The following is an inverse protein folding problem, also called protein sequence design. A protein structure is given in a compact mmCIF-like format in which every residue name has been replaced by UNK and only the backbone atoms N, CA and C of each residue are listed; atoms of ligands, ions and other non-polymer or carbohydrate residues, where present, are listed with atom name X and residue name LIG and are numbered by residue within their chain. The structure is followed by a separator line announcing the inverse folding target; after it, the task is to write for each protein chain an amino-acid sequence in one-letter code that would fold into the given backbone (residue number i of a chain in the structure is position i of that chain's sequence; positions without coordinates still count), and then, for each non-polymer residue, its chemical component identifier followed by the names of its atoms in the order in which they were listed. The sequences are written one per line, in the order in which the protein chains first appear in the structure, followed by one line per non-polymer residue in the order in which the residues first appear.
data_IF_408439697483
#
_entry.id   IF_408439697483
#
_cell.length_a   1.000
_cell.length_b   1.000
_cell.length_c   1.000
_cell.angle_alpha   90.00
_cell.angle_beta   90.00
_cell.angle_gamma   90.00
#
_symmetry.space_group_name_H-M   'P 1'
#
loop_
_entity.id
_entity.type
_entity.pdbx_description
1 polymer ?
#
# COMPACT_ATOMS: atom_id res chain seq x y z
N UNK A 1 6.13 -18.79 -11.24
CA UNK A 1 5.41 -20.44 -11.05
C UNK A 1 5.47 -21.28 -9.90
N UNK A 2 5.32 -21.37 -9.26
CA UNK A 2 5.47 -22.39 -8.29
C UNK A 2 5.16 -23.50 -8.46
N UNK A 3 4.99 -24.29 -9.32
CA UNK A 3 4.81 -25.97 -9.97
C UNK A 3 4.25 -25.21 -11.70
N UNK A 4 4.34 -26.76 -12.46
CA UNK A 4 4.46 -26.45 -13.93
C UNK A 4 2.96 -26.57 -14.11
N UNK A 5 2.54 -25.87 -15.86
CA UNK A 5 0.73 -26.05 -16.18
C UNK A 5 0.51 -27.27 -15.94
N UNK A 6 1.39 -28.67 -16.66
CA UNK A 6 1.19 -29.36 -16.66
C UNK A 6 0.25 -30.59 -15.44
N UNK A 7 1.42 -30.13 -14.25
CA UNK A 7 0.92 -30.21 -12.72
C UNK A 7 -0.03 -29.91 -12.42
N UNK A 8 -0.28 -28.44 -12.54
CA UNK A 8 -1.28 -27.65 -12.25
C UNK A 8 -2.77 -28.11 -12.76
N UNK A 9 -2.71 -28.51 -14.12
CA UNK A 9 -3.87 -29.00 -15.01
C UNK A 9 -3.87 -30.27 -14.15
N UNK A 10 -3.51 -31.37 -13.65
CA UNK A 10 -3.34 -32.75 -13.33
C UNK A 10 -4.28 -31.99 -11.82
N UNK A 11 -3.83 -30.92 -11.17
CA UNK A 11 -4.14 -31.18 -9.64
C UNK A 11 -5.83 -30.74 -9.67
N UNK A 12 -5.72 -29.54 -10.49
CA UNK A 12 -7.12 -28.91 -11.22
C UNK A 12 -8.74 -30.28 -11.20
N UNK A 13 -8.05 -31.12 -12.16
CA UNK A 13 -9.00 -31.87 -12.24
C UNK A 13 -9.28 -32.79 -11.19
N UNK A 14 -7.79 -33.06 -10.78
CA UNK A 14 -8.25 -34.28 -9.20
C UNK A 14 -9.05 -33.53 -8.12
N UNK A 15 -8.76 -32.06 -7.95
CA UNK A 15 -9.48 -31.87 -7.12
C UNK A 15 -11.04 -31.11 -7.64
N UNK A 16 -11.08 -31.80 -8.58
CA UNK A 16 -12.93 -31.11 -9.58
C UNK A 16 -13.45 -29.32 -9.29
N UNK A 17 -12.20 -28.98 -9.28
CA UNK A 17 -11.98 -27.01 -9.97
C UNK A 17 -12.68 -26.84 -10.62
N UNK A 18 -12.08 -27.23 -12.10
CA UNK A 18 -13.04 -26.95 -12.67
C UNK A 18 -13.08 -28.36 -14.14
N UNK A 19 -14.03 -28.55 -15.14
CA UNK A 19 -14.67 -29.40 -15.80
C UNK A 19 -13.71 -29.52 -16.65
N UNK A 20 -13.45 -31.04 -16.97
CA UNK A 20 -12.44 -31.52 -18.45
C UNK A 20 -12.50 -30.66 -19.34
N UNK A 21 -13.75 -30.72 -19.85
CA UNK A 21 -13.49 -29.75 -21.45
C UNK A 21 -13.63 -28.07 -21.03
N UNK A 22 -13.82 -27.62 -19.93
CA UNK A 22 -13.32 -26.34 -19.51
C UNK A 22 -11.91 -26.14 -19.42
N UNK A 23 -11.63 -26.95 -18.76
CA UNK A 23 -9.91 -26.33 -18.54
C UNK A 23 -9.09 -26.69 -19.91
N UNK A 24 -9.40 -27.73 -20.56
CA UNK A 24 -8.99 -28.17 -21.97
C UNK A 24 -9.25 -27.25 -22.42
N UNK A 25 -10.05 -26.45 -22.77
CA UNK A 25 -10.20 -25.05 -23.62
C UNK A 25 -9.23 -24.03 -23.01
N UNK A 26 -9.35 -23.82 -21.86
CA UNK A 26 -8.57 -22.58 -21.04
C UNK A 26 -6.92 -23.05 -21.47
N UNK A 27 -6.23 -24.45 -21.28
CA UNK A 27 -4.86 -24.82 -22.00
C UNK A 27 -4.72 -24.17 -23.04
N UNK A 28 -5.31 -24.57 -24.36
CA UNK A 28 -5.18 -24.57 -25.47
C UNK A 28 -5.36 -22.58 -25.43
N UNK A 29 -5.89 -21.87 -24.98
CA UNK A 29 -6.01 -20.50 -24.66
C UNK A 29 -4.83 -20.12 -23.85
N UNK A 30 -4.50 -20.20 -22.99
CA UNK A 30 -3.34 -20.05 -21.98
C UNK A 30 -1.90 -20.20 -23.24
N UNK A 31 -1.92 -21.36 -23.76
CA UNK A 31 -0.76 -21.50 -24.83
C UNK A 31 -1.02 -20.93 -26.06
N UNK A 32 -2.04 -20.43 -26.29
CA UNK A 32 -1.86 -19.69 -27.41
C UNK A 32 -1.58 -18.03 -26.98
N UNK A 33 -2.27 -17.89 -26.15
CA UNK A 33 -1.93 -16.28 -25.46
C UNK A 33 -0.75 -16.37 -24.52
N UNK A 34 0.41 -17.34 -24.92
CA UNK A 34 1.22 -17.13 -23.99
C UNK A 34 1.48 -16.54 -22.51
N UNK A 35 0.09 -16.90 -22.28
CA UNK A 35 0.01 -16.84 -20.55
C UNK A 35 0.22 -18.11 -19.67
N UNK A 36 0.19 -18.04 -18.54
CA UNK A 36 0.36 -19.46 -17.49
C UNK A 36 -1.59 -19.48 -17.37
N UNK A 37 -1.29 -21.08 -17.08
CA UNK A 37 -2.19 -21.64 -17.01
C UNK A 37 -3.33 -20.59 -16.09
N UNK A 38 -2.28 -20.91 -14.77
CA UNK A 38 -2.57 -20.48 -13.57
C UNK A 38 -3.02 -19.07 -13.70
N UNK A 39 -2.63 -17.82 -14.51
CA UNK A 39 -3.28 -16.60 -14.87
C UNK A 39 -4.58 -16.74 -15.55
N UNK A 40 -4.85 -17.85 -16.53
CA UNK A 40 -5.59 -18.13 -17.61
C UNK A 40 -6.90 -18.34 -16.61
N UNK A 41 -6.82 -19.40 -15.79
CA UNK A 41 -7.60 -19.65 -14.88
C UNK A 41 -8.71 -18.56 -13.83
N UNK A 42 -7.25 -18.01 -13.34
CA UNK A 42 -8.53 -16.82 -12.59
C UNK A 42 -8.46 -15.30 -13.50
N UNK A 43 -8.30 -14.79 -14.84
CA UNK A 43 -8.62 -14.20 -15.40
C UNK A 43 -10.11 -14.29 -15.79
N UNK A 44 -10.56 -15.84 -16.41
CA UNK A 44 -11.69 -15.70 -16.53
C UNK A 44 -12.92 -16.65 -15.05
N UNK A 45 -12.46 -16.33 -14.18
CA UNK A 45 -12.96 -16.28 -12.79
C UNK A 45 -13.18 -18.20 -12.74
N UNK A 46 -12.85 -18.81 -13.57
CA UNK A 46 -13.09 -20.44 -13.03
C UNK A 46 -12.64 -21.19 -11.44
N UNK A 47 -11.78 -20.08 -11.21
CA UNK A 47 -11.53 -21.07 -9.74
C UNK A 47 -10.55 -19.23 -8.80
N UNK A 48 -11.32 -19.63 -7.45
CA UNK A 48 -10.62 -18.22 -6.98
C UNK A 48 -8.39 -18.19 -6.68
N UNK A 49 -8.27 -17.56 -6.25
CA UNK A 49 -6.84 -17.42 -6.13
C UNK A 49 -6.40 -18.06 -4.64
N UNK A 50 -7.43 -18.40 -4.16
CA UNK A 50 -7.54 -18.90 -2.84
C UNK A 50 -7.75 -20.75 -2.47
N UNK A 51 -8.53 -20.78 -3.94
CA UNK A 51 -8.65 -22.14 -4.04
C UNK A 51 -7.45 -22.92 -4.96
N UNK A 52 -6.99 -21.95 -5.71
CA UNK A 52 -5.89 -22.54 -6.52
C UNK A 52 -4.69 -22.59 -5.61
N UNK A 53 -4.61 -21.43 -4.91
CA UNK A 53 -3.39 -21.51 -3.94
C UNK A 53 -3.39 -22.39 -3.37
N UNK A 54 -4.63 -23.07 -2.32
CA UNK A 54 -4.69 -23.98 -1.49
C UNK A 54 -4.41 -25.26 -2.20
N UNK A 55 -4.49 -25.55 -3.42
CA UNK A 55 -4.33 -26.96 -3.52
C UNK A 55 -2.94 -27.06 -4.54
N UNK A 56 -2.54 -25.71 -4.80
CA UNK A 56 -0.59 -25.49 -5.02
C UNK A 56 -0.48 -26.41 -3.31
N UNK A 57 -0.63 -25.66 -2.19
CA UNK A 57 -0.13 -25.76 -1.14
C UNK A 57 -0.09 -27.23 -0.79
N UNK A 58 -0.72 -27.89 -0.76
CA UNK A 58 -0.90 -29.30 -0.73
C UNK A 58 -0.30 -29.89 -1.44
N UNK A 59 0.23 -29.81 -2.81
CA UNK A 59 1.28 -30.72 -3.64
C UNK A 59 2.98 -30.01 -3.41
N UNK A 60 2.71 -29.22 -2.94
CA UNK A 60 3.99 -28.19 -2.87
C UNK A 60 4.37 -28.97 -1.19
N UNK A 61 3.22 -29.80 -0.19
CA UNK A 61 3.48 -30.39 1.19
C UNK A 61 3.75 -28.78 2.07
N UNK A 62 2.93 -27.65 1.31
CA UNK A 62 3.44 -26.54 2.75
C UNK A 62 1.84 -26.34 3.16
N UNK A 63 1.90 -26.30 4.72
CA UNK A 63 0.22 -25.73 4.66
C UNK A 63 0.14 -24.54 4.20
N UNK A 64 -1.44 -24.61 3.72
CA UNK A 64 -1.76 -22.74 3.78
C UNK A 64 -2.45 -22.10 4.56
N UNK A 65 -2.35 -20.74 4.65
CA UNK A 65 -2.96 -19.68 5.56
C UNK A 65 -3.74 -18.81 4.83
N UNK A 66 -4.92 -18.70 5.22
CA UNK A 66 -6.00 -17.61 5.05
C UNK A 66 -5.74 -16.28 5.92
N UNK A 67 -5.03 -15.49 5.74
CA UNK A 67 -4.36 -14.56 6.99
C UNK A 67 -5.71 -13.43 7.10
N UNK A 68 -6.40 -13.35 6.16
CA UNK A 68 -8.25 -12.84 6.37
C UNK A 68 -8.80 -13.52 7.30
N UNK A 69 -8.88 -14.57 8.05
CA UNK A 69 -9.43 -14.88 8.86
C UNK A 69 -8.65 -15.31 10.11
N UNK A 70 -7.44 -14.84 10.21
CA UNK A 70 -7.07 -14.83 11.61
C UNK A 70 -6.07 -13.55 11.86
N UNK A 71 -6.30 -13.25 13.47
CA UNK A 71 -5.95 -12.23 14.49
C UNK A 71 -4.04 -11.97 14.23
N UNK A 72 -3.79 -11.15 13.78
CA UNK A 72 -2.38 -11.13 13.46
C UNK A 72 -1.51 -10.24 14.64
N UNK A 73 -1.12 -10.30 15.38
CA UNK A 73 -0.45 -9.56 16.44
C UNK A 73 0.36 -8.28 15.86
N UNK A 74 -0.07 -7.38 16.89
CA UNK A 74 0.83 -6.33 16.62
C UNK A 74 2.13 -6.24 16.71
N UNK A 75 2.57 -6.76 17.39
CA UNK A 75 4.29 -6.69 17.70
C UNK A 75 5.13 -7.67 17.07
N UNK A 76 4.44 -8.53 15.83
CA UNK A 76 5.04 -9.10 14.51
C UNK A 76 5.45 -8.13 13.59
N UNK A 77 4.98 -7.54 13.71
CA UNK A 77 4.93 -6.33 12.61
C UNK A 77 6.67 -5.55 12.56
N UNK A 78 6.97 -5.60 13.48
CA UNK A 78 8.68 -5.02 13.93
C UNK A 78 9.45 -6.56 13.11
N UNK A 79 9.31 -7.65 13.12
CA UNK A 79 9.97 -8.70 12.67
C UNK A 79 10.53 -8.33 11.14
N UNK A 80 9.48 -7.98 10.65
CA UNK A 80 9.18 -7.63 9.12
C UNK A 80 9.14 -6.35 8.63
N UNK A 81 9.63 -5.50 8.22
CA UNK A 81 9.07 -4.04 8.25
C UNK A 81 8.32 -4.11 7.14
N UNK A 82 7.14 -3.25 6.58
CA UNK A 82 5.99 -3.09 6.13
C UNK A 82 6.78 -3.42 4.19
N UNK A 83 7.83 -2.38 4.04
CA UNK A 83 8.73 -2.59 2.57
C UNK A 83 9.32 -3.47 2.42
N UNK A 84 9.59 -4.24 2.89
CA UNK A 84 10.10 -5.74 3.13
C UNK A 84 9.02 -6.74 2.91
N UNK A 85 7.71 -6.74 3.53
CA UNK A 85 7.08 -7.30 3.12
C UNK A 85 5.94 -7.60 2.46
N UNK A 86 6.11 -6.57 2.08
CA UNK A 86 5.70 -6.16 0.44
C UNK A 86 6.19 -6.43 -0.71
N UNK A 87 7.53 -5.53 -0.49
CA UNK A 87 8.29 -6.69 -1.57
C UNK A 87 8.77 -8.17 -1.49
N UNK A 88 8.96 -8.68 -0.55
CA UNK A 88 9.30 -10.34 -0.38
C UNK A 88 8.20 -11.07 -0.38
N UNK A 89 7.09 -10.52 -0.39
CA UNK A 89 5.24 -10.78 0.10
C UNK A 89 5.12 -12.11 0.72
N UNK A 90 5.59 -11.35 1.89
CA UNK A 90 5.66 -11.95 3.27
C UNK A 90 5.47 -11.80 4.61
N UNK A 91 4.23 -12.35 5.31
CA UNK A 91 4.24 -11.35 6.38
C UNK A 91 4.17 -12.33 7.48
N UNK A 92 4.49 -12.14 9.09
CA UNK A 92 4.73 -13.20 10.23
C UNK A 92 3.62 -12.77 10.50
N UNK A 93 2.65 -13.94 11.07
CA UNK A 93 1.52 -14.14 11.63
C UNK A 93 1.24 -15.07 12.94
N UNK A 94 2.18 -15.09 13.32
CA UNK A 94 2.38 -16.19 14.60
C UNK A 94 3.59 -15.94 14.91
N UNK A 95 4.10 -16.46 16.23
CA UNK A 95 5.41 -16.62 17.27
C UNK A 95 5.16 -17.11 18.22
N UNK A 96 6.35 -18.22 18.34
CA UNK A 96 6.00 -19.36 19.95
C UNK A 96 7.59 -18.75 20.65
N UNK A 97 7.70 -19.76 21.50
CA UNK A 97 9.14 -20.12 22.04
C UNK A 97 10.21 -20.19 21.06
N UNK A 98 9.76 -21.15 20.28
CA UNK A 98 10.99 -21.80 19.29
C UNK A 98 10.86 -21.47 17.75
N UNK A 99 9.62 -21.01 17.63
CA UNK A 99 9.58 -21.10 16.05
C UNK A 99 8.76 -19.79 15.73
N UNK A 100 8.70 -18.94 14.53
CA UNK A 100 8.47 -17.92 13.82
C UNK A 100 7.51 -18.75 12.63
N UNK A 101 6.20 -18.06 12.60
CA UNK A 101 5.31 -18.57 11.61
C UNK A 101 5.11 -17.60 10.50
N UNK A 102 5.58 -17.77 9.20
CA UNK A 102 5.78 -16.98 8.00
C UNK A 102 4.73 -17.28 7.33
N UNK A 103 3.72 -16.51 6.59
CA UNK A 103 3.28 -16.11 5.21
C UNK A 103 3.40 -16.08 4.33
N UNK A 104 3.37 -16.75 2.67
CA UNK A 104 4.37 -16.41 1.85
C UNK A 104 3.83 -16.66 0.82
N UNK A 105 3.92 -16.09 -0.03
CA UNK A 105 3.26 -15.76 -1.76
C UNK A 105 4.43 -17.22 -2.29
N UNK A 106 5.63 -16.72 -2.18
CA UNK A 106 6.52 -17.63 -2.54
C UNK A 106 7.25 -18.42 -1.56
N UNK A 107 7.37 -19.92 -1.16
CA UNK A 107 8.04 -20.18 -0.26
C UNK A 107 9.48 -20.81 -0.55
N UNK A 108 9.84 -20.76 -1.64
CA UNK A 108 11.20 -21.15 -1.94
C UNK A 108 11.94 -19.64 -1.66
N UNK A 109 11.85 -18.96 -1.47
CA UNK A 109 12.23 -17.26 -1.05
C UNK A 109 13.38 -17.25 0.37
N UNK A 110 14.12 -18.27 -0.06
CA UNK A 110 15.54 -18.48 1.18
C UNK A 110 15.96 -17.24 2.19
N UNK A 111 15.94 -15.89 1.15
CA UNK A 111 16.61 -14.61 1.40
C UNK A 111 15.75 -14.06 2.71
N UNK A 112 14.57 -14.19 2.79
CA UNK A 112 13.98 -13.62 3.72
C UNK A 112 13.58 -14.49 4.88
N UNK A 113 13.73 -15.93 4.48
CA UNK A 113 13.32 -17.13 5.64
C UNK A 113 15.02 -16.91 6.41
N UNK A 114 15.89 -16.51 5.80
CA UNK A 114 17.48 -16.64 6.85
C UNK A 114 17.22 -15.15 7.49
N UNK A 115 16.91 -14.03 6.84
CA UNK A 115 16.85 -12.74 7.36
C UNK A 115 15.77 -13.08 8.74
N UNK A 116 14.32 -13.18 8.73
CA UNK A 116 13.94 -13.79 9.92
C UNK A 116 14.72 -14.38 11.03
N UNK A 117 14.93 -15.43 10.56
CA UNK A 117 15.99 -16.77 11.31
C UNK A 117 17.06 -15.80 12.05
N UNK A 118 17.81 -15.41 11.29
CA UNK A 118 19.10 -14.00 11.85
C UNK A 118 18.26 -13.47 12.82
N UNK A 119 17.53 -12.74 12.66
CA UNK A 119 16.86 -11.54 13.26
C UNK A 119 16.21 -11.89 14.36
N UNK A 120 15.33 -13.11 14.28
CA UNK A 120 14.88 -13.76 15.30
C UNK A 120 15.39 -14.90 16.58
N UNK A 121 15.93 -15.25 16.22
CA UNK A 121 17.07 -16.42 16.60
C UNK A 121 15.86 -17.57 16.51
N UNK A 122 15.42 -17.55 16.03
CA UNK A 122 13.96 -18.87 16.11
C UNK A 122 13.96 -19.99 14.84
N UNK A 123 13.29 -20.33 14.30
CA UNK A 123 13.28 -21.53 13.29
C UNK A 123 12.24 -20.86 12.54
N UNK A 124 11.88 -21.01 11.26
CA UNK A 124 11.21 -20.10 10.26
C UNK A 124 9.93 -21.34 10.20
N UNK A 125 8.76 -21.20 10.24
CA UNK A 125 7.72 -22.37 9.72
C UNK A 125 7.14 -21.34 8.30
N UNK A 126 6.86 -21.98 7.82
CA UNK A 126 6.56 -21.46 6.26
C UNK A 126 4.96 -21.62 5.81
N UNK A 127 4.06 -20.91 5.86
CA UNK A 127 3.42 -21.59 5.03
C UNK A 127 2.74 -20.53 3.56
N UNK A 128 1.83 -21.32 2.96
CA UNK A 128 1.58 -20.35 1.54
C UNK A 128 0.31 -19.91 1.75
N UNK A 129 0.13 -18.51 1.35
CA UNK A 129 -0.96 -17.53 0.85
C UNK A 129 -0.75 -16.94 0.02
N UNK A 130 -1.69 -16.24 -0.18
CA UNK A 130 -2.25 -15.45 -1.64
C UNK A 130 -1.71 -14.06 -1.35
N UNK A 131 -1.48 -13.01 -2.50
CA UNK A 131 -0.84 -12.14 -2.91
C UNK A 131 -1.54 -11.41 -2.24
N UNK A 132 -3.15 -11.11 -2.27
CA UNK A 132 -4.40 -10.84 -1.72
C UNK A 132 -4.16 -10.43 -0.17
N UNK A 133 -4.19 -11.66 0.42
CA UNK A 133 -4.08 -11.89 2.04
C UNK A 133 -2.82 -11.12 2.46
N UNK A 134 -1.76 -11.25 1.79
CA UNK A 134 -0.47 -10.69 2.00
C UNK A 134 -1.14 -9.10 2.35
N UNK A 135 -1.69 -8.17 1.16
CA UNK A 135 -1.78 -6.95 0.94
C UNK A 135 -2.93 -6.73 2.11
N UNK A 136 -3.92 -7.60 1.89
CA UNK A 136 -4.62 -7.32 3.36
C UNK A 136 -4.38 -7.50 4.97
N UNK A 137 -3.24 -8.36 4.98
CA UNK A 137 -2.45 -8.56 6.30
C UNK A 137 -1.19 -6.94 6.54
N UNK A 138 -1.30 -6.45 5.62
CA UNK A 138 -0.42 -5.30 5.41
C UNK A 138 -0.98 -3.85 5.86
N UNK A 139 -2.43 -3.82 4.70
CA UNK A 139 -3.10 -3.26 5.60
C UNK A 139 -3.96 -2.68 7.47
N UNK A 140 -3.55 -4.34 7.89
CA UNK A 140 -4.09 -4.80 9.45
C UNK A 140 -3.37 -3.99 9.73
N UNK A 141 -1.11 -3.95 9.38
CA UNK A 141 -0.22 -3.38 10.08
C UNK A 141 -0.58 -1.93 10.22
N UNK A 142 -1.18 -0.90 9.46
CA UNK A 142 -1.48 0.22 9.75
C UNK A 142 -2.33 0.39 10.80
N UNK A 143 -2.61 -0.72 11.49
CA UNK A 143 -3.25 -0.58 13.10
C UNK A 143 -1.86 -0.03 14.06
N UNK A 144 -0.86 0.08 13.68
CA UNK A 144 -0.26 1.35 15.20
C UNK A 144 -0.77 2.66 15.38
N UNK A 145 -1.21 3.13 13.65
CA UNK A 145 -1.93 4.41 13.90
C UNK A 145 -3.46 3.81 14.39
N UNK A 146 -4.47 2.96 14.19
CA UNK A 146 -5.40 2.45 15.16
C UNK A 146 -5.53 2.02 16.57
N UNK A 147 -4.16 1.95 16.58
CA UNK A 147 -4.00 1.27 18.46
C UNK A 147 -3.74 2.75 19.17
N UNK A 148 -2.82 3.08 18.25
CA UNK A 148 -2.60 4.79 19.23
C UNK A 148 -3.82 5.23 19.34
N UNK A 149 -4.77 5.34 18.02
CA UNK A 149 -6.08 5.76 18.38
C UNK A 149 -6.73 5.09 19.16
N UNK A 150 -6.93 3.57 19.78
CA UNK A 150 -7.92 3.07 20.16
C UNK A 150 -6.96 3.01 21.26
N UNK A 151 -6.17 3.57 21.81
CA UNK A 151 -5.16 3.69 23.15
C UNK A 151 -5.85 5.33 23.94
N UNK A 152 -6.10 5.92 22.65
CA UNK A 152 -6.53 7.08 23.34
C UNK A 152 -8.23 7.49 23.11
N UNK A 153 -9.22 6.44 22.54
CA UNK A 153 -10.53 6.44 23.00
C UNK A 153 -10.84 5.63 23.90
N UNK A 154 -9.66 4.69 24.67
CA UNK A 154 -10.41 3.60 25.82
C UNK A 154 -10.04 4.45 27.25
N UNK A 155 -9.53 5.63 26.91
CA UNK A 155 -9.17 6.46 28.21
C UNK A 155 -10.29 7.12 29.11
N UNK A 156 -11.01 6.93 30.16
CA UNK A 156 -11.80 6.86 31.03
C UNK A 156 -12.13 8.45 31.03
N UNK A 157 -13.95 8.81 31.20
CA UNK A 157 -14.54 10.08 30.66
C UNK A 157 -13.95 11.38 31.15
N UNK A 158 -13.37 10.81 32.34
CA UNK A 158 -12.46 12.17 33.24
C UNK A 158 -11.23 13.19 32.67
N UNK A 159 -10.64 12.95 32.26
CA UNK A 159 -9.15 13.20 31.68
C UNK A 159 -9.18 14.08 30.53
N UNK A 160 -10.42 14.14 29.74
CA UNK A 160 -10.57 14.43 28.22
C UNK A 160 -9.30 15.25 27.43
N UNK A 161 -8.98 16.35 28.82
CA UNK A 161 -8.09 17.58 28.16
C UNK A 161 -6.52 17.37 28.50
N UNK A 162 -6.34 15.94 29.26
CA UNK A 162 -4.45 15.62 29.05
C UNK A 162 -4.24 15.06 27.85
N UNK A 163 -5.73 14.06 27.56
CA UNK A 163 -5.35 13.26 26.47
C UNK A 163 -5.50 14.23 25.34
N UNK A 164 -5.81 14.93 25.27
CA UNK A 164 -6.09 16.00 24.22
C UNK A 164 -4.75 16.48 23.86
N UNK A 165 -3.95 17.17 24.91
CA UNK A 165 -2.40 17.04 24.44
C UNK A 165 -1.49 16.39 24.17
N UNK A 166 -1.94 15.14 25.15
CA UNK A 166 -0.65 13.78 24.99
C UNK A 166 -0.61 12.99 23.46
N UNK A 167 -1.59 13.55 22.45
CA UNK A 167 -1.69 13.26 20.82
C UNK A 167 -0.64 13.85 20.53
N UNK A 168 0.58 13.19 19.65
CA UNK A 168 1.43 13.59 18.91
C UNK A 168 0.97 14.01 17.38
N UNK A 169 0.24 14.71 17.23
CA UNK A 169 -0.69 14.73 16.09
C UNK A 169 0.50 15.00 14.73
N UNK A 170 1.87 15.87 15.14
CA UNK A 170 2.86 15.77 14.23
C UNK A 170 3.32 14.33 13.73
N UNK A 171 3.10 13.47 14.79
CA UNK A 171 3.72 11.82 14.33
C UNK A 171 2.41 11.67 13.09
N UNK A 172 1.11 11.98 13.48
CA UNK A 172 -0.06 11.21 12.84
C UNK A 172 -0.10 11.93 11.74
N UNK A 173 0.41 13.43 11.07
CA UNK A 173 0.21 13.80 10.35
C UNK A 173 1.48 13.58 8.86
N UNK A 174 2.75 13.35 10.00
CA UNK A 174 3.67 12.90 8.89
C UNK A 174 3.65 11.44 8.72
N UNK A 175 3.40 10.81 9.29
CA UNK A 175 3.00 8.78 9.35
C UNK A 175 2.35 9.31 7.81
N UNK A 176 1.20 9.66 8.11
CA UNK A 176 -0.32 10.01 6.90
C UNK A 176 0.48 10.17 5.60
N UNK A 177 1.18 11.34 5.26
CA UNK A 177 1.81 12.27 4.28
C UNK A 177 2.85 10.52 3.87
N UNK A 178 3.97 10.07 4.59
CA UNK A 178 4.92 9.16 3.81
C UNK A 178 3.76 7.91 3.86
N UNK A 179 3.09 7.57 4.53
CA UNK A 179 1.78 6.15 4.18
C UNK A 179 1.30 6.76 2.16
N UNK A 180 1.08 7.91 2.47
CA UNK A 180 0.59 8.02 1.09
C UNK A 180 1.32 8.20 0.00
N UNK A 181 2.59 8.78 0.30
CA UNK A 181 3.28 8.69 -0.63
C UNK A 181 4.35 7.26 -1.18
N UNK A 182 4.35 6.31 -0.39
CA UNK A 182 4.93 4.95 -0.26
C UNK A 182 3.63 4.23 -0.97
N UNK A 183 2.19 4.59 -1.19
CA UNK A 183 1.03 4.17 -1.85
C UNK A 183 1.07 4.64 -3.05
N UNK A 184 2.19 5.58 -3.50
CA UNK A 184 1.93 6.27 -5.16
C UNK A 184 0.49 6.81 -5.10
N UNK A 185 -0.13 7.74 -3.99
CA UNK A 185 -0.97 8.65 -4.19
C UNK A 185 -0.67 9.89 -4.83
N UNK A 186 -1.73 10.78 -5.18
CA UNK A 186 -1.59 11.37 -6.42
C UNK A 186 -1.87 12.71 -5.58
N UNK A 187 -2.83 12.74 -4.72
CA UNK A 187 -4.09 13.32 -3.60
C UNK A 187 -4.39 12.49 -2.35
N UNK A 188 -4.19 13.47 -1.74
CA UNK A 188 -4.91 12.86 0.11
C UNK A 188 -5.70 14.43 0.06
N UNK A 189 -7.04 13.42 0.76
CA UNK A 189 -8.03 14.83 1.43
C UNK A 189 -8.08 14.21 2.38
N UNK A 190 -8.38 15.73 3.24
CA UNK A 190 -8.87 15.62 4.72
C UNK A 190 -10.02 16.42 4.59
N UNK A 191 -11.14 15.51 5.88
CA UNK A 191 -12.22 16.48 5.28
C UNK A 191 -13.40 15.89 6.84
N UNK A 192 -13.62 17.14 7.37
CA UNK A 192 -14.20 17.13 8.27
C UNK A 192 -15.96 16.51 8.15
N UNK A 193 -16.44 15.52 8.71
CA UNK A 193 -17.67 15.20 8.49
C UNK A 193 -18.50 15.42 9.96
N UNK A 194 -19.45 15.43 9.88
CA UNK A 194 -20.50 15.77 11.45
C UNK A 194 -19.97 15.03 12.76
N UNK A 195 -18.82 14.10 12.61
CA UNK A 195 -18.02 13.02 13.62
C UNK A 195 -16.99 12.40 13.56
N UNK A 196 -16.72 12.61 12.36
CA UNK A 196 -15.13 11.94 12.15
C UNK A 196 -14.45 12.92 11.38
N UNK A 197 -12.83 12.64 10.97
CA UNK A 197 -12.15 13.16 10.25
C UNK A 197 -11.99 12.19 9.25
N UNK A 198 -12.53 12.57 7.92
CA UNK A 198 -12.26 11.44 6.72
C UNK A 198 -10.84 11.82 6.23
N UNK A 199 -10.20 10.72 5.77
CA UNK A 199 -9.12 10.60 5.23
C UNK A 199 -9.38 10.02 4.04
N UNK A 200 -8.94 11.06 2.61
CA UNK A 200 -9.36 10.07 1.67
C UNK A 200 -8.13 10.02 0.37
N UNK A 201 -7.68 9.06 -0.04
CA UNK A 201 -6.94 8.94 -1.20
C UNK A 201 -6.92 9.00 -2.48
N UNK A 202 -6.34 9.95 -3.52
CA UNK A 202 -6.48 9.44 -4.94
C UNK A 202 -5.52 8.42 -5.36
N UNK A 203 -6.09 7.62 -5.70
CA UNK A 203 -4.94 6.05 -6.41
C UNK A 203 -5.68 6.18 -7.59
N UNK A 204 -4.72 6.42 -8.61
CA UNK A 204 -4.98 6.24 -9.88
C UNK A 204 -6.19 7.32 -10.31
N UNK A 205 -6.55 8.16 -10.18
CA UNK A 205 -7.35 8.80 -10.41
C UNK A 205 -8.71 8.64 -9.25
N UNK A 206 -8.64 7.32 -8.82
CA UNK A 206 -10.14 6.78 -7.77
C UNK A 206 -9.90 7.38 -6.50
N UNK A 207 -11.04 8.15 -5.83
CA UNK A 207 -11.13 8.63 -4.92
C UNK A 207 -11.26 7.48 -4.10
N UNK A 208 -10.71 7.04 -2.63
CA UNK A 208 -10.87 5.69 -1.37
C UNK A 208 -10.35 6.14 -0.34
N UNK A 209 -11.82 6.00 0.82
CA UNK A 209 -11.62 6.19 2.09
C UNK A 209 -10.33 5.34 2.73
N UNK A 210 -9.77 5.65 3.53
CA UNK A 210 -8.38 5.00 4.12
C UNK A 210 -8.24 5.01 5.27
N UNK A 211 -9.04 5.86 5.51
CA UNK A 211 -9.00 6.26 7.36
C UNK A 211 -9.90 7.12 7.91
N UNK A 212 -10.69 6.98 9.07
CA UNK A 212 -11.68 7.74 9.67
C UNK A 212 -11.27 7.95 11.05
N UNK A 213 -10.71 9.20 11.45
CA UNK A 213 -10.35 9.88 12.79
C UNK A 213 -11.29 9.95 13.39
N UNK A 214 -11.50 10.32 14.74
CA UNK A 214 -12.00 10.99 15.52
C UNK A 214 -12.32 12.96 15.45
N UNK A 215 -12.96 13.55 15.02
CA UNK A 215 -13.40 14.63 14.74
C UNK A 215 -12.81 16.13 15.26
N UNK A 216 -11.99 15.43 16.97
CA UNK A 216 -11.22 16.30 17.20
C UNK A 216 -10.04 16.32 17.43
N UNK A 217 -9.23 15.72 16.37
CA UNK A 217 -8.27 16.00 15.39
C UNK A 217 -8.05 16.27 14.49
N UNK A 218 -9.07 16.42 13.80
CA UNK A 218 -9.12 17.14 12.46
C UNK A 218 -8.57 18.42 12.37
N UNK A 219 -9.18 19.34 13.40
CA UNK A 219 -8.40 20.55 13.08
C UNK A 219 -7.33 21.08 14.13
N UNK A 220 -6.14 19.60 14.55
CA UNK A 220 -5.02 20.41 15.09
C UNK A 220 -4.15 19.43 13.43
N UNK A 221 -4.94 18.31 13.09
CA UNK A 221 -4.18 18.11 11.80
C UNK A 221 -3.98 19.44 10.69
N UNK A 222 -5.59 20.25 11.07
CA UNK A 222 -5.62 20.83 9.93
C UNK A 222 -4.04 22.33 10.30
N UNK A 223 -4.19 22.49 11.42
CA UNK A 223 -3.54 23.60 12.27
C UNK A 223 -1.79 23.15 11.60
N UNK A 224 -1.58 22.12 11.86
CA UNK A 224 -0.39 21.59 11.80
C UNK A 224 0.27 21.93 10.29
N UNK A 225 -0.89 21.26 9.33
CA UNK A 225 -0.42 21.48 7.93
C UNK A 225 -0.08 22.71 7.95
N UNK A 226 -0.95 23.83 8.15
CA UNK A 226 -1.00 25.28 7.85
C UNK A 226 0.26 25.93 8.47
N UNK A 227 0.68 25.57 9.44
CA UNK A 227 2.44 25.77 10.09
C UNK A 227 3.11 25.20 9.00
N UNK A 228 3.18 24.15 8.75
CA UNK A 228 4.09 23.37 7.99
C UNK A 228 4.14 24.02 6.41
N UNK A 229 2.63 24.75 6.24
CA UNK A 229 2.66 25.19 4.48
C UNK A 229 2.90 26.85 4.84
N UNK A 230 3.30 27.83 6.06
CA UNK A 230 3.36 28.82 6.60
C UNK A 230 2.17 29.99 5.86
N UNK A 231 1.15 29.04 6.28
CA UNK A 231 -0.44 29.67 6.18
C UNK A 231 -1.06 30.38 7.30
N UNK A 232 -1.59 31.12 7.20
CA UNK A 232 -2.56 31.90 8.47
C UNK A 232 -3.62 30.71 9.59
N UNK A 233 -2.77 30.67 10.38
CA UNK A 233 -3.41 29.62 11.30
C UNK A 233 -4.58 30.41 11.91
N UNK A 234 -4.99 31.82 11.75
CA UNK A 234 -5.93 32.78 13.08
C UNK A 234 -7.33 32.66 10.94
N UNK A 235 -7.07 32.21 10.27
CA UNK A 235 -7.66 32.61 9.21
C UNK A 235 -8.56 30.95 8.65
N UNK A 236 -9.32 31.12 8.79
CA UNK A 236 -10.73 29.44 8.39
C UNK A 236 -11.51 30.32 7.66
N UNK A 237 -11.84 31.00 7.07
CA UNK A 237 -13.30 31.90 6.52
C UNK A 237 -12.86 31.47 4.89
N UNK A 238 -11.31 31.93 4.79
CA UNK A 238 -10.81 32.22 3.22
C UNK A 238 -10.29 30.77 2.77
N UNK A 239 -10.39 30.70 1.27
CA UNK A 239 -9.56 29.37 0.37
C UNK A 239 -7.89 30.02 0.99
N UNK A 240 -7.17 29.00 0.86
CA UNK A 240 -5.72 29.21 1.27
C UNK A 240 -4.80 27.99 0.79
N UNK A 241 -4.03 28.69 0.05
CA UNK A 241 -3.04 28.16 -0.95
C UNK A 241 -1.45 28.12 -0.75
N UNK A 242 -0.74 26.78 -0.60
CA UNK A 242 0.58 26.68 -0.15
C UNK A 242 1.44 25.64 -0.67
N UNK A 243 2.53 25.58 -0.30
CA UNK A 243 3.61 24.29 -0.28
C UNK A 243 4.36 23.97 0.91
N UNK A 244 4.63 22.85 0.94
CA UNK A 244 5.88 22.59 2.07
C UNK A 244 6.37 21.25 1.62
N UNK A 245 7.81 21.27 2.06
CA UNK A 245 8.22 20.01 1.88
C UNK A 245 8.69 18.95 2.80
N UNK A 246 8.73 17.65 2.46
CA UNK A 246 9.15 17.05 4.01
C UNK A 246 9.90 16.17 3.16
N UNK A 247 10.86 15.90 4.18
CA UNK A 247 12.24 14.87 3.83
C UNK A 247 11.55 13.36 4.30
N UNK A 248 11.97 12.88 2.98
CA UNK A 248 11.94 11.04 3.53
C UNK A 248 13.18 10.84 3.79
N UNK A 249 13.19 8.94 3.68
CA UNK A 249 14.51 8.68 3.94
C UNK A 249 15.38 8.89 3.18
N UNK A 250 14.81 8.90 1.34
CA UNK A 250 15.26 8.18 0.23
C UNK A 250 15.11 9.87 -0.67
N UNK A 251 14.08 10.67 -0.52
CA UNK A 251 14.29 11.93 -0.81
C UNK A 251 13.41 13.09 -0.09
N UNK A 252 13.23 14.52 -1.04
CA UNK A 252 12.07 15.25 -0.62
C UNK A 252 11.12 15.44 -1.58
N UNK A 253 10.14 15.00 -0.81
CA UNK A 253 8.77 15.01 -1.22
C UNK A 253 8.11 16.34 -1.45
N UNK A 254 8.05 17.05 -2.37
CA UNK A 254 7.27 18.74 -2.77
C UNK A 254 5.93 18.07 -2.66
N UNK A 255 5.32 19.25 -1.78
CA UNK A 255 3.63 19.05 -1.99
C UNK A 255 2.88 20.54 -2.22
N UNK A 256 2.05 20.25 -2.63
CA UNK A 256 1.04 21.52 -2.48
C UNK A 256 -0.09 21.33 -1.54
N UNK A 257 -0.70 22.72 -0.82
CA UNK A 257 -1.44 22.48 0.03
C UNK A 257 -2.62 23.41 -0.21
N UNK A 258 -4.03 23.02 -0.54
CA UNK A 258 -5.14 23.84 -0.89
C UNK A 258 -5.94 23.74 0.41
N UNK A 259 -6.41 24.23 1.41
CA UNK A 259 -7.00 24.39 2.13
C UNK A 259 -9.00 25.60 1.91
N UNK A 260 -9.83 24.76 1.74
CA UNK A 260 -11.16 25.46 1.78
C UNK A 260 -12.26 25.26 2.77
N UNK A 261 -12.54 26.46 3.19
CA UNK A 261 -13.81 26.19 4.05
C UNK A 261 -14.96 25.83 3.69
N UNK A 262 -15.12 24.91 4.69
CA UNK A 262 -17.10 23.67 4.49
C UNK A 262 -17.39 24.00 5.63
N UNK A 263 -18.79 23.42 5.66
CA UNK A 263 -19.95 23.59 6.70
C UNK A 263 -19.32 23.17 7.59
N UNK A 264 -18.63 22.16 8.12
CA UNK A 264 -17.91 21.52 9.51
C UNK A 264 -16.37 21.94 9.51
N UNK A 265 -16.22 22.92 8.97
CA UNK A 265 -14.88 23.27 9.20
C UNK A 265 -13.90 23.79 8.08
N UNK A 266 -12.94 22.96 7.80
CA UNK A 266 -11.94 23.45 6.91
C UNK A 266 -11.36 22.15 6.14
N UNK A 267 -11.57 21.97 4.70
CA UNK A 267 -11.11 20.80 3.91
C UNK A 267 -9.82 20.90 3.44
N UNK A 268 -9.22 19.93 3.48
CA UNK A 268 -7.49 20.33 3.30
C UNK A 268 -7.53 18.93 2.06
N UNK A 269 -6.52 19.79 0.58
CA UNK A 269 -6.20 18.39 0.02
C UNK A 269 -4.84 18.63 -0.35
N UNK A 270 -3.84 18.14 -0.49
CA UNK A 270 -2.65 17.46 -0.33
C UNK A 270 -2.12 17.05 -1.78
N UNK A 271 -1.27 17.47 -2.23
CA UNK A 271 -1.26 17.05 -4.06
C UNK A 271 0.30 16.67 -3.77
N UNK A 272 0.69 15.20 -3.86
CA UNK A 272 2.15 15.05 -3.11
C UNK A 272 2.73 14.89 -4.97
N UNK A 273 3.86 15.87 -5.42
CA UNK A 273 4.39 15.75 -6.37
C UNK A 273 5.58 15.35 -6.26
N UNK A 274 5.88 14.15 -6.67
CA UNK A 274 6.49 13.05 -6.85
C UNK A 274 7.72 13.70 -7.68
N UNK A 275 9.45 13.68 -7.27
CA UNK A 275 9.98 13.73 -7.70
C UNK A 275 10.65 12.74 -8.84
N UNK A 276 10.06 11.34 -9.17
CA UNK A 276 10.05 10.49 -10.24
C UNK A 276 9.41 10.82 -11.69
N UNK A 277 8.05 11.78 -11.49
CA UNK A 277 7.44 12.24 -12.49
C UNK A 277 8.65 13.44 -13.76
N UNK A 278 9.41 13.84 -12.70
CA UNK A 278 10.54 14.71 -13.13
C UNK A 278 11.79 14.01 -13.66
N UNK A 279 11.81 12.79 -13.98
CA UNK A 279 12.92 12.02 -14.66
C UNK A 279 12.50 10.93 -15.84
N UNK A 280 11.48 11.30 -16.55
CA UNK A 280 10.82 10.66 -18.06
C UNK A 280 11.87 11.66 -18.84
N UNK A 281 12.73 11.18 -19.52
CA UNK A 281 13.20 11.46 -20.58
C UNK A 281 12.36 11.86 -22.11
N UNK A 282 12.39 12.42 -22.71
CA UNK A 282 12.19 12.20 -24.15
C UNK A 282 11.92 10.91 -24.80
N UNK A 283 13.30 10.40 -24.39
CA UNK A 283 13.42 9.48 -25.09
C UNK A 283 12.41 7.77 -24.22
N UNK A 284 12.25 8.21 -22.56
CA UNK A 284 11.36 7.34 -22.05
C UNK A 284 9.78 7.62 -22.42
N UNK A 285 9.15 8.57 -22.81
CA UNK A 285 7.89 9.29 -23.63
C UNK A 285 8.10 8.31 -25.25
N UNK A 286 8.98 7.59 -25.54
CA UNK A 286 8.80 6.79 -26.94
C UNK A 286 9.50 7.71 -28.09
N UNK A 287 10.19 8.72 -27.93
CA UNK A 287 10.55 9.62 -28.65
C UNK A 287 12.02 8.83 -29.37
N UNK A 288 11.87 8.50 -30.65
CA UNK A 288 12.97 8.06 -31.43
C UNK A 288 14.11 8.49 -31.22
N UNK A 289 15.72 7.64 -31.60
CA UNK A 289 16.61 8.98 -31.21
C UNK A 289 17.17 10.00 -32.04
N UNK A 290 16.71 9.97 -33.31
CA UNK A 290 16.57 10.70 -35.01
C UNK A 290 15.76 11.86 -34.12
N UNK A 291 14.34 12.54 -33.88
CA UNK A 291 13.94 12.99 -33.81
C UNK A 291 14.22 13.65 -32.06
N UNK A 292 14.92 13.09 -31.36
CA UNK A 292 15.27 13.30 -29.78
C UNK A 292 16.40 14.19 -30.14
N UNK A 293 17.46 14.13 -31.11
CA UNK A 293 18.56 14.71 -31.89
C UNK A 293 17.91 15.77 -32.44
N UNK A 294 17.15 15.96 -33.18
CA UNK A 294 16.27 17.34 -34.19
C UNK A 294 16.12 18.12 -33.18
N UNK A 295 15.20 17.96 -31.87
CA UNK A 295 14.72 18.29 -30.59
C UNK A 295 15.22 18.89 -29.77
N UNK A 296 16.98 18.44 -29.58
CA UNK A 296 17.95 18.53 -28.83
C UNK A 296 18.87 19.92 -28.97
N UNK A 297 19.10 19.38 -30.59
CA UNK A 297 19.59 20.46 -31.57
C UNK A 297 18.79 21.82 -31.54
N UNK A 298 17.36 21.82 -31.97
CA UNK A 298 17.01 23.04 -31.77
C UNK A 298 16.39 23.97 -30.41
N UNK A 299 16.31 22.81 -29.54
CA UNK A 299 16.28 23.59 -28.19
C UNK A 299 18.17 24.27 -27.71
N UNK A 300 19.00 23.68 -27.92
CA UNK A 300 20.57 24.32 -27.53
C UNK A 300 20.94 25.91 -28.67
N UNK A 301 19.77 26.28 -29.45
CA UNK A 301 19.95 27.39 -29.86
C UNK A 301 19.72 28.67 -29.22
N UNK A 302 20.72 29.30 -29.09
CA UNK A 302 19.96 30.81 -28.64
C UNK A 302 19.30 32.06 -28.52
N UNK A 303 18.29 31.41 -30.00
CA UNK A 303 17.11 32.01 -30.16
C UNK A 303 16.04 31.43 -31.04
N UNK A 304 14.62 31.78 -31.00
CA UNK A 304 13.91 30.39 -31.78
C UNK A 304 12.89 29.93 -31.33
N UNK A 305 11.95 29.75 -31.45
CA UNK A 305 10.13 28.93 -30.97
C UNK A 305 10.58 27.58 -31.50
N UNK A 306 10.18 26.56 -30.39
CA UNK A 306 9.95 25.28 -30.86
C UNK A 306 8.13 25.38 -30.58
N UNK A 307 7.86 24.47 -31.15
CA UNK A 307 6.28 24.23 -31.23
C UNK A 307 6.11 22.88 -31.03
#
# INVERSE_FOLDING_TARGET
MLITDEKLYNLVLAENLVDREILEEVLIFSNNSDISLEDALLDRDLVTDSELSAVIAKELKIPFVRLSQIAIPSDLSHIIPEKIARKMKAVVFKKDEANVYVAMVDPSNLEIREMISKKTGKKVVVYLTTARDIEGALRVYRKDIQKALNLLLSGDSENTDKIFEEVPVEKITNSLIEYAYQDKVSDVHIEPDEKHCLIRFRIDGVLQDVLKLPIFLHDRIVMRIKIMSNLRTDEHLAPQDGKMRMKLERENLDIRVSIIPVVEGEKVVLRLLSSRSRRMSLADLGMGEEDLRKVTKAFNKSFGMVL
#
